data_IF_731887226220
#
_entry.id   IF_731887226220
#
_cell.length_a   1.000
_cell.length_b   1.000
_cell.length_c   1.000
_cell.angle_alpha   90.00
_cell.angle_beta   90.00
_cell.angle_gamma   90.00
#
_symmetry.space_group_name_H-M   'P 1'
#
loop_
_entity.id
_entity.type
_entity.pdbx_description
1 polymer ?
#
# COMPACT_ATOMS: atom_id res chain seq x y z
N UNK A 1 44.20 -29.47 51.89
CA UNK A 1 43.61 -30.69 51.26
C UNK A 1 42.57 -30.72 50.80
N UNK A 2 42.23 -32.18 49.47
CA UNK A 2 42.83 -32.38 48.29
C UNK A 2 42.14 -32.09 46.92
N UNK A 3 42.60 -32.48 45.79
CA UNK A 3 42.62 -32.37 44.23
C UNK A 3 41.19 -33.26 44.06
N UNK A 4 39.86 -32.41 43.06
CA UNK A 4 40.52 -32.66 41.40
C UNK A 4 39.30 -34.09 41.09
N UNK A 5 38.60 -33.83 39.67
CA UNK A 5 39.52 -33.27 38.02
C UNK A 5 38.15 -32.69 37.26
N UNK A 6 38.44 -31.80 36.33
CA UNK A 6 37.79 -32.61 35.14
C UNK A 6 36.98 -30.96 34.88
N UNK A 7 36.91 -29.85 33.76
CA UNK A 7 38.27 -29.73 32.97
C UNK A 7 37.74 -28.71 32.09
N UNK A 8 38.45 -27.79 31.87
CA UNK A 8 38.39 -26.40 31.07
C UNK A 8 39.25 -25.84 30.34
N UNK A 9 39.44 -26.83 29.46
CA UNK A 9 41.03 -25.60 28.59
C UNK A 9 40.13 -25.17 27.65
N UNK A 10 41.30 -24.09 27.73
CA UNK A 10 40.88 -22.69 26.67
C UNK A 10 41.79 -22.82 25.81
N UNK A 11 41.34 -22.39 24.35
CA UNK A 11 42.07 -21.32 23.80
C UNK A 11 40.97 -20.37 22.99
N UNK A 12 41.48 -19.24 23.27
CA UNK A 12 42.40 -18.45 22.41
C UNK A 12 42.27 -18.01 21.32
N UNK A 13 41.90 -16.73 20.98
CA UNK A 13 41.51 -16.17 19.26
C UNK A 13 40.98 -14.54 19.86
N UNK A 14 41.73 -13.87 20.14
CA UNK A 14 41.87 -12.66 18.82
C UNK A 14 40.73 -11.79 19.07
N UNK A 15 41.34 -10.47 19.54
CA UNK A 15 41.79 -9.07 18.97
C UNK A 15 40.65 -8.16 19.04
N UNK A 16 40.66 -7.23 19.84
CA UNK A 16 40.00 -6.02 19.24
C UNK A 16 38.88 -5.63 18.68
N UNK A 17 38.09 -5.05 19.54
CA UNK A 17 37.24 -4.08 18.99
C UNK A 17 36.64 -3.17 20.21
N UNK A 18 36.79 -1.85 20.75
CA UNK A 18 37.09 -0.80 19.36
C UNK A 18 35.85 0.03 19.67
N UNK A 19 35.83 0.77 20.67
CA UNK A 19 35.02 1.90 20.98
C UNK A 19 33.96 2.60 19.53
N UNK A 20 32.83 2.04 19.94
CA UNK A 20 31.98 2.86 18.81
C UNK A 20 30.85 3.11 20.18
N UNK A 21 30.37 4.14 20.85
CA UNK A 21 30.13 5.61 20.52
C UNK A 21 28.95 5.18 19.28
N UNK A 22 27.37 4.86 20.11
CA UNK A 22 26.66 5.89 19.79
C UNK A 22 26.07 5.76 17.91
N UNK A 23 24.88 5.01 17.60
CA UNK A 23 23.84 5.28 16.88
C UNK A 23 22.41 4.66 17.25
N UNK A 24 21.86 5.52 17.97
CA UNK A 24 20.35 5.05 18.03
C UNK A 24 19.75 5.63 16.61
N UNK A 25 19.79 4.05 15.92
CA UNK A 25 18.87 4.07 14.41
C UNK A 25 17.83 4.04 15.08
N UNK A 26 16.73 4.81 14.52
CA UNK A 26 15.18 5.05 14.76
C UNK A 26 15.00 3.64 13.49
N UNK A 27 14.77 2.50 13.72
CA UNK A 27 14.13 1.60 13.12
C UNK A 27 12.85 2.38 11.68
N UNK A 28 13.52 2.69 11.01
CA UNK A 28 13.18 3.08 9.70
C UNK A 28 11.80 1.73 9.62
N UNK A 29 10.42 2.73 9.58
CA UNK A 29 9.06 1.81 9.55
C UNK A 29 9.21 1.76 7.38
N UNK A 30 9.91 0.60 7.25
CA UNK A 30 9.79 0.07 6.18
C UNK A 30 8.04 0.06 5.60
N UNK A 31 7.38 0.74 4.57
CA UNK A 31 6.32 0.39 4.16
C UNK A 31 6.73 -1.49 3.98
N UNK A 32 6.61 -2.06 4.20
CA UNK A 32 6.42 -3.24 3.65
C UNK A 32 5.54 -3.12 2.19
N UNK A 33 6.70 -3.09 1.11
CA UNK A 33 6.31 -3.01 -0.05
C UNK A 33 6.11 -4.34 -0.40
N UNK A 34 4.30 -4.90 -0.16
CA UNK A 34 4.03 -5.62 -0.36
C UNK A 34 4.40 -6.17 -1.89
N UNK A 35 5.09 -7.25 -2.28
CA UNK A 35 5.52 -7.32 -3.52
C UNK A 35 4.59 -8.43 -4.00
N UNK A 36 3.17 -7.83 -4.68
CA UNK A 36 2.88 -8.38 -5.86
C UNK A 36 3.10 -8.56 -6.75
N UNK A 37 4.07 -9.61 -7.01
CA UNK A 37 4.73 -10.24 -8.02
C UNK A 37 3.88 -11.88 -8.64
N UNK A 38 2.26 -11.58 -8.80
CA UNK A 38 1.41 -12.44 -9.61
C UNK A 38 0.93 -12.09 -10.80
N UNK A 39 2.15 -12.11 -11.61
CA UNK A 39 1.70 -12.17 -13.13
C UNK A 39 0.01 -12.24 -13.42
N UNK A 40 -0.12 -10.91 -13.65
CA UNK A 40 -1.76 -10.48 -14.41
C UNK A 40 -1.37 -10.91 -15.83
N UNK A 41 -2.17 -12.08 -16.65
CA UNK A 41 -2.36 -12.18 -17.82
C UNK A 41 -2.48 -10.77 -18.50
N UNK A 42 -2.41 -10.75 -19.40
CA UNK A 42 -2.01 -9.12 -21.34
C UNK A 42 -3.20 -8.76 -20.88
N UNK A 43 -4.69 -8.87 -19.91
CA UNK A 43 -5.72 -7.81 -19.93
C UNK A 43 -5.28 -6.44 -20.38
N UNK A 44 -5.58 -6.09 -21.36
CA UNK A 44 -5.63 -5.36 -22.05
C UNK A 44 -5.58 -3.84 -21.24
N UNK A 45 -4.25 -3.35 -21.49
CA UNK A 45 -3.81 -2.35 -20.87
C UNK A 45 -4.57 -0.87 -21.26
N UNK A 46 -5.72 -0.52 -20.62
CA UNK A 46 -5.86 0.50 -20.77
C UNK A 46 -5.60 0.93 -19.82
N UNK A 47 -4.11 1.46 -20.15
CA UNK A 47 -3.16 2.33 -19.43
C UNK A 47 -4.02 3.59 -18.56
N UNK A 48 -4.22 3.78 -17.80
CA UNK A 48 -4.50 5.32 -17.35
C UNK A 48 -4.37 5.87 -18.00
N UNK A 49 -4.97 7.04 -18.21
CA UNK A 49 -4.42 7.74 -19.52
C UNK A 49 -3.15 8.56 -19.18
N UNK A 50 -1.92 8.82 -19.60
CA UNK A 50 -1.06 8.99 -18.78
C UNK A 50 -0.94 11.08 -18.58
N UNK A 51 -1.89 11.47 -19.21
CA UNK A 51 -2.55 12.79 -19.51
C UNK A 51 -3.12 13.14 -18.50
N UNK A 52 -3.80 12.53 -17.60
CA UNK A 52 -4.88 12.51 -16.79
C UNK A 52 -4.26 12.05 -15.47
N UNK A 53 -4.36 12.75 -13.96
CA UNK A 53 -3.92 12.19 -13.08
C UNK A 53 -5.52 11.11 -12.29
N UNK A 54 -4.65 10.29 -12.06
CA UNK A 54 -5.15 8.97 -11.59
C UNK A 54 -6.50 9.32 -10.87
N UNK A 55 -6.65 10.53 -10.27
CA UNK A 55 -7.44 10.68 -9.36
C UNK A 55 -8.89 10.91 -9.67
N UNK A 56 -8.69 11.78 -11.13
CA UNK A 56 -9.66 11.70 -12.26
C UNK A 56 -10.05 10.73 -12.84
N UNK A 57 -8.99 9.67 -13.07
CA UNK A 57 -9.85 8.64 -13.27
C UNK A 57 -10.75 7.82 -12.47
N UNK A 58 -10.67 7.91 -11.23
CA UNK A 58 -10.84 7.27 -10.24
C UNK A 58 -12.42 7.98 -10.10
N UNK A 59 -12.38 8.95 -10.19
CA UNK A 59 -13.91 9.83 -10.02
C UNK A 59 -14.51 9.66 -11.48
N UNK A 60 -14.03 9.64 -11.92
CA UNK A 60 -14.69 9.46 -13.44
C UNK A 60 -15.86 8.22 -13.18
N UNK A 61 -14.93 7.40 -13.06
CA UNK A 61 -15.08 5.88 -12.83
C UNK A 61 -16.15 5.86 -11.38
N UNK A 62 -16.40 6.32 -10.40
CA UNK A 62 -17.05 6.49 -9.52
C UNK A 62 -18.45 7.17 -9.98
N UNK A 63 -17.89 8.21 -11.08
CA UNK A 63 -19.44 9.07 -11.49
C UNK A 63 -20.17 7.91 -12.43
N UNK A 64 -19.43 7.39 -12.89
CA UNK A 64 -20.21 6.28 -13.95
C UNK A 64 -21.07 5.25 -13.66
N UNK A 65 -20.37 4.49 -12.44
CA UNK A 65 -21.15 3.95 -11.44
C UNK A 65 -21.96 4.72 -10.20
N UNK A 66 -22.18 5.47 -10.37
CA UNK A 66 -23.02 6.52 -9.90
C UNK A 66 -24.53 6.64 -11.04
N UNK A 67 -23.77 6.97 -12.20
CA UNK A 67 -25.08 7.01 -13.24
C UNK A 67 -25.91 5.85 -13.58
N UNK A 68 -25.01 4.43 -13.25
CA UNK A 68 -25.36 2.78 -14.26
C UNK A 68 -26.56 2.64 -12.93
N UNK A 69 -26.19 2.56 -11.36
CA UNK A 69 -26.76 2.18 -10.00
C UNK A 69 -27.53 2.63 -9.69
N UNK A 70 -27.58 4.25 -9.62
CA UNK A 70 -28.29 5.39 -8.56
C UNK A 70 -27.55 5.20 -7.70
N UNK A 71 -26.30 4.72 -6.90
CA UNK A 71 -25.90 4.51 -5.44
C UNK A 71 -24.63 4.37 -5.50
N UNK A 72 -24.16 4.68 -4.47
CA UNK A 72 -22.76 4.76 -4.36
C UNK A 72 -22.23 3.67 -4.30
N UNK A 73 -20.71 3.40 -4.92
CA UNK A 73 -20.59 1.89 -5.04
C UNK A 73 -19.46 1.41 -3.35
N UNK A 74 -19.46 0.35 -3.36
CA UNK A 74 -18.40 0.12 -1.80
C UNK A 74 -17.39 0.10 -2.31
N UNK A 75 -16.18 0.26 -1.58
CA UNK A 75 -14.38 0.36 -1.90
C UNK A 75 -14.12 -0.78 -2.64
N UNK A 76 -14.78 -2.11 -2.18
CA UNK A 76 -14.96 -3.26 -3.44
C UNK A 76 -15.08 -3.99 -4.38
N UNK A 77 -16.25 -2.66 -4.70
CA UNK A 77 -17.16 -3.00 -6.16
C UNK A 77 -16.07 -1.73 -6.84
N UNK A 78 -15.56 -0.65 -6.26
CA UNK A 78 -15.02 0.11 -6.81
C UNK A 78 -13.50 0.13 -7.37
N UNK A 79 -12.64 -0.71 -6.15
CA UNK A 79 -11.81 -1.71 -7.23
C UNK A 79 -11.93 -2.72 -7.73
N UNK A 80 -12.94 -3.40 -7.73
CA UNK A 80 -13.41 -4.53 -8.92
C UNK A 80 -13.47 -3.42 -10.14
N UNK A 81 -14.07 -2.42 -10.73
CA UNK A 81 -14.40 -1.85 -11.37
C UNK A 81 -13.27 -1.12 -12.33
N UNK A 82 -12.34 -0.49 -10.90
CA UNK A 82 -10.98 0.02 -11.17
C UNK A 82 -10.27 -0.97 -12.12
N UNK A 83 -10.48 -2.33 -11.50
CA UNK A 83 -9.44 -3.19 -12.26
C UNK A 83 -10.04 -3.76 -13.48
N UNK A 84 -10.94 -3.47 -13.69
CA UNK A 84 -11.77 -4.15 -15.17
C UNK A 84 -11.82 -3.17 -16.16
N UNK A 85 -11.32 -2.18 -15.80
CA UNK A 85 -11.60 -0.96 -16.56
C UNK A 85 -10.48 -0.05 -16.91
N UNK A 86 -9.20 -0.61 -16.27
CA UNK A 86 -7.95 0.31 -16.04
C UNK A 86 -6.93 -0.58 -15.70
N UNK A 87 -7.17 -1.92 -15.54
CA UNK A 87 -6.26 -2.91 -14.56
C UNK A 87 -5.28 -2.47 -13.39
N UNK A 88 -6.05 -1.19 -12.66
CA UNK A 88 -5.73 -1.27 -11.04
C UNK A 88 -6.14 -2.07 -10.36
N UNK A 89 -4.70 -2.52 -9.72
CA UNK A 89 -4.69 -3.91 -8.56
C UNK A 89 -3.74 -3.35 -7.28
N UNK A 90 -3.00 -1.71 -7.16
CA UNK A 90 -1.68 -1.09 -6.66
C UNK A 90 -2.73 -0.96 -5.47
N UNK A 91 -4.23 -0.34 -5.19
CA UNK A 91 -4.67 0.31 -4.07
C UNK A 91 -5.17 -0.93 -3.25
N UNK A 92 -5.00 -0.78 -1.75
CA UNK A 92 -5.87 -1.24 -0.97
C UNK A 92 -7.31 -1.00 -0.69
N UNK A 93 -7.78 -1.43 -0.06
CA UNK A 93 -8.98 -1.22 0.66
C UNK A 93 -9.70 -0.40 1.18
N UNK A 94 -9.03 0.06 2.13
CA UNK A 94 -8.47 1.52 2.81
C UNK A 94 -8.57 2.45 2.07
N UNK A 95 -7.48 2.09 1.23
CA UNK A 95 -7.23 3.32 0.32
C UNK A 95 -8.69 3.47 -0.38
N UNK A 96 -9.12 2.62 -1.41
CA UNK A 96 -10.44 2.86 -1.97
C UNK A 96 -11.77 2.97 -1.41
N UNK A 97 -11.46 2.77 0.04
CA UNK A 97 -12.85 3.69 0.76
C UNK A 97 -12.57 4.86 0.74
N UNK A 98 -11.10 5.11 1.36
CA UNK A 98 -10.81 6.48 1.69
C UNK A 98 -11.24 7.44 0.08
N UNK A 99 -10.97 7.17 -0.73
CA UNK A 99 -11.39 7.68 -2.48
C UNK A 99 -12.74 7.84 -2.19
N UNK A 100 -13.38 6.39 -1.91
CA UNK A 100 -15.26 6.55 -2.39
C UNK A 100 -15.68 7.30 -1.46
N UNK A 101 -15.42 7.52 0.08
CA UNK A 101 -15.91 8.49 0.93
C UNK A 101 -15.58 10.09 0.35
N UNK A 102 -14.23 11.12 -0.05
CA UNK A 102 -13.67 11.92 -0.35
C UNK A 102 -15.06 12.19 -2.12
N UNK A 103 -14.70 11.14 -2.77
CA UNK A 103 -15.57 11.44 -3.76
C UNK A 103 -17.62 11.70 -3.82
N UNK A 104 -17.71 11.23 -2.84
CA UNK A 104 -19.00 11.74 -1.86
C UNK A 104 -19.40 12.27 -1.29
N UNK A 105 -17.90 13.20 -1.14
CA UNK A 105 -18.38 14.27 -0.14
C UNK A 105 -18.22 15.45 -1.41
N UNK A 106 -17.60 15.33 -2.34
CA UNK A 106 -17.29 15.98 -3.56
C UNK A 106 -18.35 16.38 -4.80
N UNK A 107 -18.78 15.16 -4.78
CA UNK A 107 -20.53 14.85 -5.41
C UNK A 107 -21.82 15.33 -4.63
N UNK A 108 -22.05 15.58 -3.43
CA UNK A 108 -22.94 16.13 -2.44
C UNK A 108 -22.78 17.45 -2.30
N UNK A 109 -21.55 18.21 -2.27
CA UNK A 109 -21.23 19.37 -2.11
C UNK A 109 -21.31 20.17 -3.83
N UNK A 110 -20.91 19.45 -4.93
CA UNK A 110 -21.60 19.41 -5.88
C UNK A 110 -23.03 19.76 -6.26
N UNK A 111 -23.61 18.87 -5.98
CA UNK A 111 -25.12 18.85 -5.79
C UNK A 111 -25.88 19.79 -4.67
N UNK A 112 -24.94 20.10 -3.80
CA UNK A 112 -25.78 21.30 -2.67
C UNK A 112 -25.27 22.69 -3.08
N UNK A 113 -24.38 23.29 -3.94
CA UNK A 113 -23.78 24.01 -4.59
C UNK A 113 -24.77 24.45 -5.60
N UNK A 114 -25.32 23.64 -6.44
CA UNK A 114 -26.46 24.43 -7.73
C UNK A 114 -27.97 25.29 -6.87
N UNK A 115 -28.21 26.89 -7.09
CA UNK A 115 -29.10 27.12 -6.20
C UNK A 115 -30.26 26.43 -7.04
#
# INVERSE_FOLDING_TARGET
MPVGPGGRVRPLGGEGVGSHQGVYVPEQREPERYAYEEQQPEQRLNQLPDDVPREEVYYATFRQFLADHSKYPSAYQFGQRLRETYGVNDLSNSELAGYVEDFKERVRLEREAIP
#
